data_IF_095515495517
#
_entry.id   IF_095515495517
#
_cell.length_a   1.000
_cell.length_b   1.000
_cell.length_c   1.000
_cell.angle_alpha   90.00
_cell.angle_beta   90.00
_cell.angle_gamma   90.00
#
_symmetry.space_group_name_H-M   'P 1'
#
loop_
_entity.id
_entity.type
_entity.pdbx_description
1 polymer ?
#
# COMPACT_ATOMS: atom_id res chain seq x y z
N UNK A 1 -0.31 13.63 6.08
CA UNK A 1 -0.41 12.60 6.31
C UNK A 1 -0.21 11.70 4.97
N UNK A 2 0.28 10.17 5.02
CA UNK A 2 0.04 9.65 3.35
C UNK A 2 -0.78 9.47 3.08
N UNK A 3 -1.94 9.80 1.68
CA UNK A 3 -3.28 9.95 1.62
C UNK A 3 -3.88 8.42 1.62
N UNK A 4 -2.99 7.62 1.43
CA UNK A 4 -3.68 5.89 1.65
C UNK A 4 -2.97 4.97 2.33
N UNK A 5 -2.33 5.39 3.14
CA UNK A 5 -2.23 4.02 4.58
C UNK A 5 -2.64 3.09 4.84
N UNK A 6 -3.79 3.47 5.35
CA UNK A 6 -5.18 2.43 5.63
C UNK A 6 -4.95 1.66 4.47
N UNK A 7 -4.94 1.79 3.01
CA UNK A 7 -5.50 1.01 1.72
C UNK A 7 -4.27 -0.40 1.67
N UNK A 8 -2.90 0.60 1.79
CA UNK A 8 -1.54 0.39 2.11
C UNK A 8 -1.26 -1.20 2.64
N UNK A 9 -1.65 -0.82 4.17
CA UNK A 9 -1.21 -1.79 5.38
C UNK A 9 -2.77 -2.71 5.04
N UNK A 10 -4.00 -2.70 4.89
CA UNK A 10 -4.76 -3.55 4.17
C UNK A 10 -4.52 -4.39 2.82
N UNK A 11 -3.98 -3.94 2.24
CA UNK A 11 -3.14 -5.02 1.05
C UNK A 11 -1.80 -5.66 1.48
N UNK A 12 -0.82 -4.94 2.17
CA UNK A 12 0.15 -6.09 2.55
C UNK A 12 0.01 -6.83 3.65
N UNK A 13 -0.84 -6.93 4.50
CA UNK A 13 -1.77 -7.83 5.26
C UNK A 13 -2.39 -9.07 4.37
N UNK A 14 -2.99 -8.22 3.55
CA UNK A 14 -4.09 -9.53 2.86
C UNK A 14 -3.41 -10.35 1.80
N UNK A 15 -2.24 -9.61 1.07
CA UNK A 15 -1.75 -10.43 -0.20
C UNK A 15 0.07 -11.09 0.02
N UNK A 16 0.51 -10.88 1.48
CA UNK A 16 1.73 -10.78 1.92
C UNK A 16 1.67 -11.43 3.85
N UNK A 17 0.49 -11.19 4.37
CA UNK A 17 0.69 -12.06 5.74
C UNK A 17 2.06 -10.64 6.61
N UNK A 18 1.77 -9.51 6.24
CA UNK A 18 2.66 -8.35 6.76
C UNK A 18 1.62 -7.84 7.36
N UNK A 19 2.36 -7.13 8.67
CA UNK A 19 1.91 -6.42 9.38
C UNK A 19 3.02 -5.31 9.79
N UNK A 20 2.96 -3.77 9.02
CA UNK A 20 4.00 -3.25 9.29
C UNK A 20 4.25 -2.33 11.01
N UNK A 21 3.15 -2.63 11.58
CA UNK A 21 3.01 -1.90 13.10
C UNK A 21 3.84 -3.38 13.84
N UNK A 22 4.26 -5.01 13.37
CA UNK A 22 4.93 -5.56 13.75
C UNK A 22 6.65 -5.29 13.54
N UNK A 23 7.13 -4.39 14.81
CA UNK A 23 7.96 -3.85 15.27
C UNK A 23 9.43 -4.65 15.24
N UNK A 24 9.44 -6.09 15.44
CA UNK A 24 10.04 -7.12 15.28
C UNK A 24 10.54 -7.74 13.95
N UNK A 25 9.40 -7.56 12.88
CA UNK A 25 9.16 -8.09 11.97
C UNK A 25 10.08 -6.87 10.76
N UNK A 26 9.71 -5.72 11.19
CA UNK A 26 10.26 -4.03 10.47
C UNK A 26 11.98 -3.80 11.13
N UNK A 27 12.31 -4.63 12.06
CA UNK A 27 13.32 -4.21 12.36
C UNK A 27 14.45 -5.52 11.64
N UNK A 28 14.14 -6.85 11.70
CA UNK A 28 14.51 -7.53 10.78
C UNK A 28 14.99 -7.53 8.92
N UNK A 29 13.85 -7.03 8.53
CA UNK A 29 13.74 -6.83 7.21
C UNK A 29 14.45 -5.24 6.57
N UNK A 30 14.89 -5.21 5.82
CA UNK A 30 15.40 -4.21 5.22
C UNK A 30 14.17 -3.00 4.52
N UNK A 31 14.71 -1.99 4.40
CA UNK A 31 13.77 -0.97 3.71
C UNK A 31 13.14 -1.53 1.79
N UNK A 32 14.25 -1.80 1.41
CA UNK A 32 14.28 -2.57 0.19
C UNK A 32 13.36 -3.49 -0.17
N UNK A 33 12.95 -4.68 1.44
CA UNK A 33 12.01 -5.82 1.32
C UNK A 33 10.68 -4.81 1.35
N UNK A 34 10.83 -4.19 1.74
CA UNK A 34 9.46 -3.53 1.67
C UNK A 34 8.92 -2.61 0.71
N UNK A 35 9.84 -2.14 0.15
CA UNK A 35 9.58 -1.44 -1.18
C UNK A 35 9.05 -2.29 -2.17
N UNK A 36 10.14 -3.26 -2.56
CA UNK A 36 9.44 -4.59 -3.56
C UNK A 36 8.33 -4.50 -3.44
N UNK A 37 7.42 -4.60 -1.83
CA UNK A 37 6.11 -5.19 -2.14
C UNK A 37 5.15 -4.31 -2.44
N UNK A 38 5.46 -3.43 -1.68
CA UNK A 38 4.19 -1.60 -1.90
C UNK A 38 4.84 -1.40 -3.73
N UNK A 39 6.17 -1.93 -4.20
CA UNK A 39 5.79 -1.80 -6.29
C UNK A 39 4.87 -2.75 -6.61
N UNK A 40 4.91 -4.18 -6.00
CA UNK A 40 3.75 -5.00 -6.11
C UNK A 40 2.65 -5.24 -5.83
N UNK A 41 1.62 -3.93 -5.13
CA UNK A 41 1.00 -3.65 -5.10
C UNK A 41 0.41 -2.99 -6.02
N UNK A 42 1.41 -1.84 -6.48
CA UNK A 42 1.24 -0.68 -7.85
C UNK A 42 0.92 -1.78 -8.84
N UNK A 43 1.60 -2.24 -9.18
CA UNK A 43 1.38 -3.41 -10.81
C UNK A 43 0.49 -4.22 -11.23
N UNK A 44 -0.89 -4.29 -9.47
CA UNK A 44 -2.11 -5.30 -9.38
C UNK A 44 -3.10 -4.26 -9.05
N UNK A 45 -3.96 -4.98 -9.54
CA UNK A 45 -5.37 -4.27 -9.11
C UNK A 45 -5.45 -4.84 -7.44
N UNK A 46 -5.42 -3.53 -6.78
CA UNK A 46 -5.01 -3.42 -5.10
C UNK A 46 -6.11 -2.26 -5.04
N UNK A 47 -6.14 -2.18 -3.70
CA UNK A 47 -6.89 -1.27 -2.82
C UNK A 47 -6.66 0.03 -2.98
N UNK A 48 -5.19 0.00 -2.76
CA UNK A 48 -4.21 1.20 -2.96
C UNK A 48 -4.19 1.61 -4.32
N UNK A 49 -4.31 0.62 -5.23
CA UNK A 49 -4.47 1.53 -6.65
C UNK A 49 -5.98 1.79 -7.09
N UNK A 50 -6.40 1.60 -6.63
CA UNK A 50 -8.13 2.03 -7.05
C UNK A 50 -8.19 3.54 -5.74
N UNK A 51 -7.95 3.42 -4.77
CA UNK A 51 -7.80 4.78 -4.05
C UNK A 51 -6.92 5.40 -5.00
N UNK A 52 -5.60 5.34 -5.22
CA UNK A 52 -5.34 6.45 -5.80
C UNK A 52 -5.38 6.78 -7.25
N UNK A 53 -5.93 5.49 -7.99
CA UNK A 53 -6.95 6.18 -9.31
C UNK A 53 -8.16 7.52 -8.62
N UNK A 54 -8.87 7.29 -7.45
CA UNK A 54 -9.86 7.60 -7.60
C UNK A 54 -9.14 9.29 -7.21
N UNK A 55 -8.15 9.37 -6.76
CA UNK A 55 -7.52 10.72 -6.28
C UNK A 55 -7.18 11.42 -7.42
N UNK A 56 -7.18 10.70 -8.83
CA UNK A 56 -6.48 11.28 -9.67
C UNK A 56 -7.95 11.60 -11.04
N UNK A 57 -9.13 10.93 -10.76
CA UNK A 57 -10.45 11.70 -10.87
C UNK A 57 -10.96 13.63 -10.68
N UNK A 58 -10.77 14.38 -12.08
CA UNK A 58 -10.91 15.34 -11.77
C UNK A 58 -12.45 15.83 -11.01
N UNK A 59 -12.37 16.49 -10.09
CA UNK A 59 -13.43 16.84 -9.27
C UNK A 59 -14.59 17.73 -10.46
N UNK A 60 -14.96 17.12 -11.46
CA UNK A 60 -15.46 17.83 -12.64
C UNK A 60 -16.38 16.82 -13.51
N UNK A 61 -17.64 16.31 -13.17
CA UNK A 61 -18.50 15.56 -13.12
C UNK A 61 -20.18 15.89 -13.87
N UNK A 62 -20.21 17.18 -13.02
CA UNK A 62 -21.60 18.01 -12.73
C UNK A 62 -21.28 19.45 -13.12
#
# INVERSE_FOLDING_TARGET
MLSHWTELEADLHERYGIDIDDRALMRRKSWRWLEVRILGLLDVDSRLVRALRRDQEPLQAL
#
